data_IF_440973410721
#
_entry.id   IF_440973410721
#
_cell.length_a   1.000
_cell.length_b   1.000
_cell.length_c   1.000
_cell.angle_alpha   90.00
_cell.angle_beta   90.00
_cell.angle_gamma   90.00
#
_symmetry.space_group_name_H-M   'P 1'
#
loop_
_entity.id
_entity.type
_entity.pdbx_description
1 polymer ?
#
# COMPACT_ATOMS: atom_id res chain seq x y z
N UNK A 1 -21.71 -18.10 9.78
CA UNK A 1 -21.12 -16.59 10.53
C UNK A 1 -22.08 -15.39 9.85
N UNK A 2 -22.34 -14.77 11.07
CA UNK A 2 -23.26 -13.31 10.52
C UNK A 2 -22.55 -12.53 10.14
N UNK A 3 -22.21 -11.39 9.69
CA UNK A 3 -21.42 -10.01 9.52
C UNK A 3 -20.92 -9.87 10.57
N UNK A 4 -21.36 -9.56 12.23
CA UNK A 4 -20.83 -9.43 13.24
C UNK A 4 -20.08 -10.27 13.59
N UNK A 5 -20.27 -10.93 13.60
CA UNK A 5 -19.06 -12.40 14.42
C UNK A 5 -18.05 -12.68 13.58
N UNK A 6 -18.08 -12.08 11.82
CA UNK A 6 -17.20 -11.82 11.17
C UNK A 6 -16.19 -10.59 11.08
N UNK A 7 -16.72 -9.74 11.61
CA UNK A 7 -16.16 -8.10 12.30
C UNK A 7 -15.73 -8.33 13.51
N UNK A 8 -16.05 -8.48 14.49
CA UNK A 8 -15.10 -9.29 15.60
C UNK A 8 -13.99 -9.73 15.13
N UNK A 9 -14.27 -11.35 14.95
CA UNK A 9 -13.07 -11.74 14.59
C UNK A 9 -11.49 -11.04 13.63
N UNK A 10 -12.04 -10.06 13.02
CA UNK A 10 -11.31 -9.16 12.12
C UNK A 10 -10.63 -8.08 12.98
N UNK A 11 -11.69 -7.86 13.30
CA UNK A 11 -11.25 -6.73 14.80
C UNK A 11 -10.26 -7.37 16.03
N UNK A 12 -10.42 -8.74 16.11
CA UNK A 12 -9.52 -9.31 17.38
C UNK A 12 -7.80 -9.60 16.99
N UNK A 13 -8.69 -9.85 15.43
CA UNK A 13 -6.54 -10.37 15.01
C UNK A 13 -6.13 -9.13 14.60
N UNK A 14 -6.77 -8.01 14.50
CA UNK A 14 -6.01 -6.86 14.48
C UNK A 14 -5.85 -6.61 12.79
N UNK A 15 -6.68 -7.31 11.88
CA UNK A 15 -6.24 -7.08 10.39
C UNK A 15 -6.29 -5.96 10.08
N UNK A 16 -5.03 -5.33 9.23
CA UNK A 16 -5.37 -4.00 8.42
C UNK A 16 -5.45 -4.19 7.48
N UNK A 17 -5.02 -2.98 6.54
CA UNK A 17 -5.19 -2.92 5.32
C UNK A 17 -3.60 -3.11 4.60
N UNK A 18 -3.41 -4.23 4.17
CA UNK A 18 -2.36 -4.68 3.82
C UNK A 18 -1.68 -4.13 2.41
N UNK A 19 -2.14 -3.48 1.66
CA UNK A 19 -1.81 -2.60 0.59
C UNK A 19 -0.77 -1.20 0.56
N UNK A 20 -0.99 -1.18 2.01
CA UNK A 20 0.16 0.41 2.12
C UNK A 20 -0.34 1.44 3.07
N UNK A 21 -1.93 1.38 2.91
CA UNK A 21 -3.04 2.43 3.70
C UNK A 21 -3.08 2.52 5.22
N UNK A 22 -2.85 0.72 5.71
CA UNK A 22 -2.64 0.43 7.04
C UNK A 22 -4.57 0.66 7.45
N UNK A 23 -5.56 0.52 7.00
CA UNK A 23 -6.58 1.05 7.27
C UNK A 23 -7.21 -0.25 7.94
N UNK A 24 -8.23 0.00 9.27
CA UNK A 24 -8.69 -1.29 9.95
C UNK A 24 -9.32 -1.70 9.11
N UNK A 25 -9.52 -3.31 8.73
CA UNK A 25 -10.62 -3.47 8.24
C UNK A 25 -11.83 -4.09 8.41
N UNK A 26 -12.04 -4.12 9.98
CA UNK A 26 -13.19 -4.35 10.83
C UNK A 26 -14.43 -3.09 10.40
N UNK A 27 -13.37 -2.11 10.56
CA UNK A 27 -13.99 -0.29 10.36
C UNK A 27 -14.66 -0.84 8.51
N UNK A 28 -14.40 -1.41 7.73
CA UNK A 28 -14.79 -1.46 6.55
C UNK A 28 -15.81 -2.02 6.24
N UNK A 29 -15.72 -3.95 7.37
CA UNK A 29 -16.83 -4.71 7.33
C UNK A 29 -18.02 -4.26 7.75
N UNK A 30 -18.24 -2.81 8.90
CA UNK A 30 -19.17 -2.72 9.62
C UNK A 30 -19.87 -1.91 8.44
N UNK A 31 -19.06 -1.25 7.02
CA UNK A 31 -20.37 -0.84 6.38
C UNK A 31 -21.82 -1.30 5.87
N UNK A 32 -22.75 -0.43 5.74
CA UNK A 32 -24.32 -1.18 5.61
C UNK A 32 -24.06 -0.67 3.95
N UNK A 33 -24.81 -1.57 2.89
CA UNK A 33 -25.09 -1.61 1.63
C UNK A 33 -24.26 -2.01 -0.10
N UNK A 34 -23.29 -2.92 1.29
CA UNK A 34 -22.24 -3.08 0.03
C UNK A 34 -22.58 -4.54 -0.36
N UNK A 35 -22.51 -4.47 -1.81
CA UNK A 35 -22.86 -5.59 -2.81
C UNK A 35 -22.08 -6.05 -3.45
N UNK A 36 -20.43 -5.69 -3.37
CA UNK A 36 -19.71 -6.13 -4.41
C UNK A 36 -18.12 -5.61 -3.21
N UNK A 37 -17.63 -6.91 -3.16
CA UNK A 37 -16.31 -7.10 -2.12
C UNK A 37 -14.82 -7.17 -3.72
N UNK A 38 -13.74 -6.15 -3.94
CA UNK A 38 -12.98 -6.53 -4.75
C UNK A 38 -11.90 -6.30 -4.12
N UNK A 39 -11.05 -7.52 -4.44
CA UNK A 39 -9.62 -8.14 -3.89
C UNK A 39 -8.80 -7.59 -5.04
N UNK A 40 -8.21 -6.47 -4.48
CA UNK A 40 -6.70 -6.59 -5.28
C UNK A 40 -5.57 -7.30 -5.58
N UNK A 41 -5.17 -7.80 -6.37
CA UNK A 41 -4.41 -8.37 -6.95
C UNK A 41 -3.28 -8.03 -8.26
N UNK A 42 -3.92 -6.42 -8.46
CA UNK A 42 -2.99 -5.95 -9.35
C UNK A 42 -1.43 -6.37 -9.46
N UNK A 43 -0.98 -5.64 -8.03
CA UNK A 43 0.60 -5.88 -7.47
C UNK A 43 0.93 -4.91 -8.64
N UNK A 44 0.33 -3.58 -8.86
CA UNK A 44 0.70 -1.97 -9.48
C UNK A 44 2.38 -2.20 -9.40
N UNK A 45 2.99 -1.87 -8.63
CA UNK A 45 4.39 -0.97 -7.98
C UNK A 45 5.84 -2.17 -8.84
N UNK A 46 5.96 -1.50 -9.73
CA UNK A 46 7.88 -2.40 -10.53
C UNK A 46 8.20 -2.66 -9.44
N UNK A 47 8.94 -4.30 -9.65
CA UNK A 47 9.50 -4.99 -8.89
C UNK A 47 8.55 -5.45 -7.97
N UNK A 48 7.90 -5.80 -7.49
CA UNK A 48 6.59 -6.49 -6.45
C UNK A 48 6.09 -7.70 -7.46
N UNK A 49 6.37 -8.78 -6.51
CA UNK A 49 5.71 -10.40 -6.60
C UNK A 49 5.35 -10.66 -5.27
N UNK A 50 5.03 -9.71 -4.13
CA UNK A 50 4.32 -10.64 -3.43
C UNK A 50 3.17 -11.00 -2.95
N UNK A 51 2.09 -10.69 -3.83
CA UNK A 51 0.69 -10.93 -4.48
C UNK A 51 0.56 -11.82 -4.76
N UNK A 52 1.10 -12.00 -6.18
CA UNK A 52 1.33 -13.12 -7.07
C UNK A 52 1.72 -14.32 -6.12
N UNK A 53 3.01 -14.36 -5.36
CA UNK A 53 3.67 -15.29 -4.58
C UNK A 53 1.84 -16.04 -3.74
N UNK A 54 1.50 -15.28 -2.73
CA UNK A 54 0.10 -15.41 -2.64
C UNK A 54 -1.00 -15.41 -3.24
N UNK A 55 -0.89 -15.35 -4.24
CA UNK A 55 -2.35 -15.93 -5.18
C UNK A 55 -1.89 -17.44 -5.51
N UNK A 56 -0.38 -17.72 -6.24
CA UNK A 56 -0.35 -18.76 -6.70
C UNK A 56 -0.16 -19.61 -5.33
N UNK A 57 0.53 -19.37 -4.38
CA UNK A 57 0.68 -20.80 -3.23
C UNK A 57 -0.79 -20.89 -2.49
N UNK A 58 -1.39 -20.41 -2.50
CA UNK A 58 -2.48 -20.38 -1.46
C UNK A 58 -4.13 -19.64 -2.12
N UNK A 59 -3.90 -20.04 -3.31
CA UNK A 59 -5.49 -19.92 -4.05
C UNK A 59 -6.91 -20.37 -3.14
N UNK A 60 -6.27 -21.37 -3.00
CA UNK A 60 -7.58 -22.44 -2.37
C UNK A 60 -7.85 -21.88 -1.01
N UNK A 61 -7.23 -21.39 -0.46
CA UNK A 61 -6.91 -20.43 0.88
C UNK A 61 -7.96 -18.78 0.57
N UNK A 62 -7.22 -18.46 -0.03
CA UNK A 62 -8.20 -17.14 -0.48
C UNK A 62 -9.13 -17.24 -1.27
N UNK A 63 -9.65 -18.45 -1.99
CA UNK A 63 -10.92 -18.66 -2.40
C UNK A 63 -11.72 -18.94 -0.91
N UNK A 64 -11.58 -19.86 0.00
CA UNK A 64 -12.62 -20.44 1.24
C UNK A 64 -12.47 -18.72 2.06
N UNK A 65 -11.81 -18.22 2.07
CA UNK A 65 -11.73 -16.74 2.81
C UNK A 65 -12.60 -15.80 2.21
N UNK A 66 -12.67 -15.86 1.05
CA UNK A 66 -13.39 -14.62 0.10
C UNK A 66 -14.89 -15.42 0.09
N UNK A 67 -15.23 -16.53 -0.24
CA UNK A 67 -16.57 -17.34 0.32
C UNK A 67 -17.29 -16.75 1.14
N UNK A 68 -16.39 -16.83 2.28
CA UNK A 68 -17.01 -17.08 3.77
C UNK A 68 -17.35 -15.39 4.15
N UNK A 69 -16.47 -14.32 3.47
CA UNK A 69 -16.94 -13.13 3.33
C UNK A 69 -18.24 -12.89 2.21
N UNK A 70 -18.05 -13.33 1.32
CA UNK A 70 -19.50 -13.39 0.47
C UNK A 70 -20.67 -13.72 0.96
N UNK A 71 -20.71 -14.71 2.06
CA UNK A 71 -21.63 -15.97 2.63
C UNK A 71 -21.76 -14.74 4.05
N UNK A 72 -20.87 -14.17 4.28
CA UNK A 72 -21.63 -13.45 5.82
C UNK A 72 -22.00 -11.63 5.53
N UNK A 73 -21.49 -11.20 4.34
CA UNK A 73 -22.17 -9.92 3.85
C UNK A 73 -23.18 -9.54 2.74
N UNK A 74 -23.36 -11.33 2.08
CA UNK A 74 -24.17 -11.21 1.43
C UNK A 74 -23.82 -10.50 -0.04
N UNK A 75 -23.16 -10.20 -0.38
CA UNK A 75 -22.08 -9.83 -1.58
C UNK A 75 -21.52 -10.73 -2.86
N UNK A 76 -21.26 -10.17 -3.43
CA UNK A 76 -20.32 -10.41 -4.74
C UNK A 76 -18.43 -10.73 -4.37
N UNK A 77 -17.66 -11.27 -4.46
CA UNK A 77 -16.45 -10.86 -4.77
C UNK A 77 -15.60 -11.29 -5.69
N UNK A 78 -15.02 -10.32 -6.20
CA UNK A 78 -14.29 -9.98 -7.61
C UNK A 78 -12.66 -10.12 -7.19
N UNK A 79 -11.80 -10.94 -7.94
CA UNK A 79 -10.29 -11.07 -8.08
C UNK A 79 -9.58 -9.92 -8.79
N UNK A 80 -9.31 -8.83 -8.95
CA UNK A 80 -8.60 -7.73 -9.88
C UNK A 80 -7.40 -8.10 -10.26
N UNK A 81 -7.06 -9.02 -11.40
CA UNK A 81 -5.29 -9.36 -11.62
C UNK A 81 -4.98 -8.86 -13.13
N UNK A 82 -4.02 -8.57 -12.93
CA UNK A 82 -3.50 -8.16 -14.29
C UNK A 82 -3.03 -9.52 -15.01
N UNK A 83 -3.41 -9.37 -16.12
CA UNK A 83 -3.51 -9.52 -17.64
C UNK A 83 -2.15 -10.45 -18.00
N UNK A 84 -0.94 -10.20 -17.04
CA UNK A 84 0.60 -10.74 -17.54
C UNK A 84 0.27 -11.58 -16.13
N UNK A 85 -0.03 -12.03 -15.36
CA UNK A 85 -0.02 -12.71 -13.97
C UNK A 85 -1.22 -13.80 -14.74
N UNK A 86 -1.03 -14.80 -15.81
CA UNK A 86 -1.54 -15.56 -16.04
C UNK A 86 -1.76 -16.60 -15.15
N UNK A 87 -0.71 -17.18 -14.58
CA UNK A 87 -0.68 -18.64 -13.58
C UNK A 87 -1.75 -18.50 -12.61
N UNK A 88 -1.60 -16.95 -11.78
CA UNK A 88 -2.26 -16.94 -10.71
C UNK A 88 -3.60 -16.59 -11.34
N UNK A 89 -4.35 -15.97 -12.24
CA UNK A 89 -5.16 -16.17 -12.46
C UNK A 89 -6.02 -17.45 -13.39
N UNK A 90 -5.12 -18.26 -13.72
CA UNK A 90 -5.38 -19.45 -13.84
C UNK A 90 -5.34 -20.45 -12.64
N UNK A 91 -4.67 -20.19 -11.27
CA UNK A 91 -5.00 -20.70 -10.01
C UNK A 91 -6.17 -20.26 -9.27
N UNK A 92 -6.18 -18.84 -8.87
CA UNK A 92 -7.56 -18.57 -8.76
C UNK A 92 -9.13 -18.88 -9.25
N UNK A 93 -8.90 -19.34 -10.46
CA UNK A 93 -10.25 -19.57 -11.20
C UNK A 93 -10.29 -21.19 -10.95
N UNK A 94 -9.38 -22.00 -10.79
CA UNK A 94 -9.36 -23.40 -11.07
C UNK A 94 -10.00 -23.83 -9.44
N UNK A 95 -9.62 -22.85 -8.38
CA UNK A 95 -10.21 -22.52 -7.33
C UNK A 95 -11.76 -22.10 -7.29
N UNK A 96 -12.33 -21.74 -8.01
CA UNK A 96 -13.63 -21.43 -8.07
C UNK A 96 -13.70 -20.02 -7.80
N UNK A 97 -12.87 -19.21 -7.93
CA UNK A 97 -12.31 -17.65 -8.17
C UNK A 97 -12.89 -16.89 -9.06
N UNK A 98 -14.12 -15.70 -8.81
CA UNK A 98 -14.15 -15.12 -10.35
C UNK A 98 -13.06 -13.67 -10.02
N UNK A 99 -12.45 -13.60 -11.37
CA UNK A 99 -11.19 -12.67 -11.50
C UNK A 99 -11.45 -11.62 -12.38
N UNK A 100 -11.67 -10.66 -12.32
CA UNK A 100 -11.56 -9.52 -13.56
C UNK A 100 -10.27 -9.24 -14.36
N UNK A 101 -9.91 -9.57 -15.02
CA UNK A 101 -8.78 -9.59 -16.09
C UNK A 101 -8.79 -8.39 -16.18
N UNK A 102 -7.23 -7.68 -15.76
CA UNK A 102 -6.63 -5.85 -15.80
C UNK A 102 -5.86 -5.91 -17.05
N UNK A 103 -5.93 -4.89 -17.78
CA UNK A 103 -4.86 -4.25 -18.73
C UNK A 103 -3.80 -3.99 -17.61
N UNK A 104 -2.24 -4.30 -18.53
CA UNK A 104 -0.94 -3.95 -17.74
C UNK A 104 0.12 -2.67 -18.46
N UNK A 105 -0.82 -1.86 -17.50
CA UNK A 105 -0.54 -0.51 -16.94
C UNK A 105 -0.35 -0.28 -15.55
N UNK A 106 0.01 0.53 -14.94
CA UNK A 106 0.18 1.45 -13.83
C UNK A 106 -0.51 2.94 -13.72
N UNK A 107 -1.23 3.07 -12.75
CA UNK A 107 -1.48 2.18 -11.28
C UNK A 107 -2.76 1.78 -11.68
N UNK A 108 -3.06 0.22 -12.38
CA UNK A 108 -4.21 -0.57 -12.62
C UNK A 108 -4.82 -0.98 -11.25
N UNK A 109 -4.15 -1.10 -10.34
CA UNK A 109 -4.35 -1.49 -8.34
C UNK A 109 -4.69 -0.05 -7.89
N UNK A 110 -4.91 1.10 -8.35
CA UNK A 110 -5.42 2.60 -7.51
C UNK A 110 -6.99 1.72 -7.10
N UNK A 111 -7.38 2.21 -6.33
CA UNK A 111 -8.64 1.81 -5.63
C UNK A 111 -9.89 2.20 -6.63
N UNK A 112 -9.50 3.58 -6.91
CA UNK A 112 -11.15 4.23 -8.09
C UNK A 112 -10.99 3.26 -8.95
N UNK A 113 -9.38 3.02 -9.43
CA UNK A 113 -9.24 2.80 -11.12
C UNK A 113 -9.44 1.16 -11.08
N UNK A 114 -9.57 0.56 -10.13
CA UNK A 114 -9.73 -0.69 -10.01
C UNK A 114 -10.84 -0.96 -9.72
N UNK A 115 -11.84 -0.56 -9.27
CA UNK A 115 -13.44 -0.58 -8.87
C UNK A 115 -13.70 -0.15 -10.62
N UNK A 116 -13.78 0.50 -10.74
CA UNK A 116 -14.11 0.71 -12.72
C UNK A 116 -13.43 -0.09 -13.17
N UNK A 117 -12.67 -0.83 -12.95
CA UNK A 117 -12.57 -1.77 -14.15
C UNK A 117 -13.09 -3.18 -13.65
N UNK A 118 -12.95 -3.48 -12.43
CA UNK A 118 -13.68 -4.48 -12.17
C UNK A 118 -15.48 -4.17 -12.26
N UNK A 119 -15.81 -3.56 -12.12
CA UNK A 119 -17.50 -3.46 -11.35
C UNK A 119 -17.95 -2.61 -12.39
N UNK A 120 -17.51 -1.04 -12.94
CA UNK A 120 -18.13 -0.23 -13.66
C UNK A 120 -18.19 1.20 -13.20
N UNK A 121 -18.19 1.09 -11.60
CA UNK A 121 -18.07 2.41 -10.92
C UNK A 121 -16.61 3.11 -10.55
N UNK A 122 -17.64 4.26 -10.62
CA UNK A 122 -16.81 5.42 -10.46
C UNK A 122 -16.82 5.82 -8.68
N UNK A 123 -16.05 6.09 -8.17
CA UNK A 123 -15.97 6.74 -6.65
C UNK A 123 -16.41 8.07 -7.27
N UNK A 124 -17.22 9.05 -6.17
CA UNK A 124 -17.11 10.51 -5.87
C UNK A 124 -16.26 11.11 -6.03
N UNK A 125 -15.44 12.15 -6.49
CA UNK A 125 -14.28 12.88 -5.96
C UNK A 125 -14.28 13.39 -4.44
N UNK A 126 -13.30 12.98 -3.67
CA UNK A 126 -13.44 13.09 -2.34
C UNK A 126 -13.98 11.89 -1.82
N UNK A 127 -14.98 11.15 -2.24
CA UNK A 127 -15.57 9.98 -1.66
C UNK A 127 -14.62 8.35 -1.51
N UNK A 128 -15.19 7.16 -0.89
CA UNK A 128 -14.71 6.17 -0.96
C UNK A 128 -15.73 4.97 -1.08
N UNK A 129 -14.82 3.97 -2.31
CA UNK A 129 -15.50 2.62 -2.38
C UNK A 129 -16.69 2.06 -1.79
N UNK A 130 -17.07 2.68 -0.13
CA UNK A 130 -18.47 2.10 0.06
C UNK A 130 -19.69 3.60 -0.42
N UNK A 131 -19.14 4.45 -0.71
CA UNK A 131 -20.21 5.60 -1.16
C UNK A 131 -20.67 5.18 -2.87
N UNK A 132 -19.99 3.58 -3.23
CA UNK A 132 -20.97 3.28 -4.26
C UNK A 132 -20.62 1.49 -3.93
N UNK A 133 -20.81 1.53 -2.97
CA UNK A 133 -21.90 0.15 -2.44
C UNK A 133 -20.59 -1.24 -2.77
N UNK A 134 -19.31 -0.35 -2.72
CA UNK A 134 -18.29 -1.62 -2.67
C UNK A 134 -17.15 -1.52 -1.61
N UNK A 135 -16.30 -2.50 -1.38
CA UNK A 135 -15.10 -2.76 -0.32
C UNK A 135 -14.26 -2.97 -1.49
N UNK A 136 -12.86 -2.80 -0.97
CA UNK A 136 -11.50 -3.12 -1.84
C UNK A 136 -10.53 -3.30 -0.66
N UNK A 137 -10.27 -4.61 -0.71
CA UNK A 137 -8.76 -4.77 0.01
C UNK A 137 -8.25 -5.76 -0.67
N UNK A 138 -6.49 -5.64 -0.38
CA UNK A 138 -5.56 -6.36 -0.84
C UNK A 138 -5.51 -7.74 -0.83
N UNK A 139 -4.67 -8.76 -1.51
CA UNK A 139 -4.66 -10.17 -1.38
C UNK A 139 -4.14 -10.37 -0.03
N UNK A 140 -3.06 -10.05 0.53
CA UNK A 140 -3.03 -10.27 2.00
C UNK A 140 -3.84 -9.78 3.08
N UNK A 141 -4.47 -9.05 2.59
CA UNK A 141 -5.29 -8.44 3.64
C UNK A 141 -6.67 -9.93 3.83
N UNK A 142 -6.77 -10.35 2.65
CA UNK A 142 -7.78 -11.25 2.41
C UNK A 142 -7.27 -12.24 3.07
N UNK A 143 -5.99 -13.01 2.68
CA UNK A 143 -5.14 -14.07 3.67
C UNK A 143 -5.40 -13.96 5.39
N UNK A 144 -4.93 -12.43 5.40
CA UNK A 144 -5.09 -12.10 7.13
C UNK A 144 -6.35 -12.73 7.09
N UNK A 145 -7.59 -11.98 6.98
CA UNK A 145 -8.96 -11.98 7.03
C UNK A 145 -9.31 -14.00 7.33
N UNK A 146 -9.22 -14.57 6.66
CA UNK A 146 -8.83 -15.83 6.66
C UNK A 146 -8.15 -16.66 7.67
N UNK A 147 -7.00 -16.16 7.96
CA UNK A 147 -6.58 -16.63 9.57
C UNK A 147 -7.11 -15.91 10.39
N UNK A 148 -7.74 -14.68 10.29
CA UNK A 148 -8.69 -14.79 11.72
C UNK A 148 -9.97 -15.64 11.88
N UNK A 149 -10.38 -16.22 10.77
CA UNK A 149 -11.53 -16.80 10.57
C UNK A 149 -11.40 -18.07 11.65
N UNK A 150 -9.60 -18.44 11.74
CA UNK A 150 -8.94 -19.71 12.22
C UNK A 150 -8.74 -19.19 14.07
N UNK A 151 -8.88 -18.02 14.00
CA UNK A 151 -8.34 -17.59 15.46
C UNK A 151 -7.14 -17.15 15.49
N UNK A 152 -6.67 -17.33 14.33
CA UNK A 152 -5.00 -16.42 14.41
C UNK A 152 -4.86 -15.28 13.98
N UNK A 153 -4.73 -14.31 15.25
CA UNK A 153 -3.97 -13.20 14.73
C UNK A 153 -2.81 -12.42 13.88
N UNK A 154 -3.12 -10.94 13.41
CA UNK A 154 -1.67 -10.83 12.35
C UNK A 154 -0.88 -10.32 13.19
N UNK A 155 0.66 -12.00 12.82
CA UNK A 155 1.89 -11.61 13.72
C UNK A 155 2.70 -11.92 12.78
N UNK A 156 2.44 -11.79 11.31
CA UNK A 156 3.71 -11.78 9.89
C UNK A 156 2.76 -11.07 9.37
N UNK A 157 3.81 -10.20 7.98
CA UNK A 157 3.73 -10.12 6.55
C UNK A 157 4.65 -10.47 5.75
N UNK A 158 3.73 -10.89 4.81
CA UNK A 158 4.65 -11.62 3.80
C UNK A 158 5.89 -10.68 2.66
N UNK A 159 6.98 -10.37 3.24
CA UNK A 159 8.07 -9.22 2.83
C UNK A 159 8.99 -9.94 1.77
N UNK A 160 8.95 -9.21 0.66
CA UNK A 160 10.20 -9.43 -0.70
C UNK A 160 11.52 -8.45 -0.23
N UNK A 161 12.31 -9.20 0.14
CA UNK A 161 13.61 -8.44 -0.22
C UNK A 161 14.29 -8.12 -1.90
N UNK A 162 14.44 -7.54 -2.47
CA UNK A 162 14.76 -7.34 -4.68
C UNK A 162 14.99 -6.59 -4.85
N UNK A 163 15.90 -5.65 -5.56
CA UNK A 163 16.60 -4.79 -6.46
C UNK A 163 18.20 -4.99 -6.16
N UNK A 164 19.32 -4.68 -5.82
CA UNK A 164 20.77 -4.89 -5.77
C UNK A 164 21.05 -5.55 -4.72
N UNK A 165 20.31 -6.99 -4.54
CA UNK A 165 20.38 -7.65 -3.76
C UNK A 165 21.00 -9.01 -3.98
N UNK A 166 21.92 -9.96 -3.27
CA UNK A 166 22.61 -11.34 -4.11
C UNK A 166 21.64 -12.47 -4.47
N UNK A 167 20.41 -12.27 -3.70
CA UNK A 167 19.15 -13.66 -3.61
C UNK A 167 18.21 -12.96 -3.34
N UNK A 168 17.06 -12.13 -4.39
CA UNK A 168 16.07 -12.02 -3.79
C UNK A 168 14.98 -13.06 -3.53
N UNK A 169 14.53 -12.43 -2.46
CA UNK A 169 13.82 -13.61 -2.07
C UNK A 169 12.37 -12.81 -1.55
N UNK A 170 10.74 -13.86 -0.91
CA UNK A 170 9.76 -13.70 -0.17
C UNK A 170 10.09 -14.54 1.02
N UNK A 171 9.47 -13.89 1.99
CA UNK A 171 9.61 -14.37 3.22
C UNK A 171 8.10 -14.21 4.36
N UNK A 172 7.38 -15.04 4.86
CA UNK A 172 6.36 -14.82 6.11
C UNK A 172 7.21 -13.89 7.29
N UNK A 173 7.13 -12.89 7.80
CA UNK A 173 8.24 -12.15 8.63
C UNK A 173 7.33 -11.94 10.08
N UNK A 174 8.15 -12.00 11.02
CA UNK A 174 7.41 -11.88 12.12
C UNK A 174 7.19 -10.04 12.26
N UNK A 175 6.18 -9.63 12.84
CA UNK A 175 6.31 -8.17 12.83
C UNK A 175 7.50 -7.50 13.80
N UNK A 176 8.09 -6.56 13.66
CA UNK A 176 9.00 -5.76 14.42
C UNK A 176 10.22 -6.79 13.70
N UNK A 177 10.83 -7.13 13.13
CA UNK A 177 12.10 -7.86 12.60
C UNK A 177 12.62 -6.53 12.15
N UNK A 178 13.62 -6.40 12.26
CA UNK A 178 14.44 -5.21 11.42
C UNK A 178 14.58 -5.39 10.10
N UNK A 179 14.19 -4.80 9.27
CA UNK A 179 14.75 -4.81 7.73
C UNK A 179 16.11 -5.74 7.48
N UNK A 180 17.49 -4.59 8.00
CA UNK A 180 18.66 -5.02 7.90
C UNK A 180 18.83 -6.55 7.90
N UNK A 181 18.06 -7.24 8.82
CA UNK A 181 18.30 -8.61 9.26
C UNK A 181 18.06 -9.39 7.75
N UNK A 182 16.66 -9.22 7.02
CA UNK A 182 16.05 -9.72 6.07
C UNK A 182 17.30 -9.37 4.61
N UNK A 183 17.76 -8.14 4.93
CA UNK A 183 18.86 -7.63 3.06
C UNK A 183 19.53 -8.58 4.13
N UNK A 184 20.23 -9.21 4.58
CA UNK A 184 21.62 -10.06 4.87
C UNK A 184 20.71 -11.35 4.87
N UNK A 185 19.85 -11.79 4.84
CA UNK A 185 19.42 -12.86 4.40
C UNK A 185 18.87 -13.43 3.08
N UNK A 186 19.02 -11.94 2.24
CA UNK A 186 18.84 -12.20 0.81
C UNK A 186 20.70 -11.72 0.32
N UNK A 187 21.28 -12.37 1.10
CA UNK A 187 22.58 -12.16 0.93
C UNK A 187 23.49 -10.85 0.51
N UNK A 188 22.68 -9.27 1.03
CA UNK A 188 23.15 -8.43 1.48
C UNK A 188 23.27 -7.47 -0.07
N UNK A 189 23.54 -6.32 0.10
CA UNK A 189 24.05 -5.02 -0.97
C UNK A 189 25.08 -5.84 -2.03
N UNK A 190 24.67 -5.41 -3.77
CA UNK A 190 25.50 -5.94 -4.45
C UNK A 190 26.19 -4.59 -4.80
N UNK A 191 25.79 -3.21 -4.43
CA UNK A 191 26.34 -2.06 -4.89
C UNK A 191 26.80 -1.31 -3.60
N UNK A 192 27.93 -0.53 -3.16
CA UNK A 192 28.75 0.28 -2.29
C UNK A 192 27.42 1.48 -1.63
N UNK A 193 26.97 1.90 -2.68
CA UNK A 193 25.77 3.27 -2.07
C UNK A 193 24.38 2.56 -2.07
N UNK A 194 24.22 1.52 -1.45
CA UNK A 194 22.32 1.51 -1.39
C UNK A 194 21.50 2.76 -0.52
N UNK A 195 20.37 2.66 -1.31
CA UNK A 195 19.14 3.28 -0.27
C UNK A 195 18.49 2.17 -0.06
N UNK A 196 17.13 2.02 0.74
CA UNK A 196 16.70 1.02 1.48
C UNK A 196 15.28 1.68 1.00
N UNK A 197 14.12 0.85 0.07
CA UNK A 197 12.69 1.46 -0.01
C UNK A 197 12.03 0.26 0.49
N UNK A 198 11.41 0.94 1.85
CA UNK A 198 9.87 -0.06 1.83
C UNK A 198 8.84 0.12 1.17
N UNK A 199 8.56 -0.89 0.60
CA UNK A 199 7.33 -0.96 -0.62
C UNK A 199 8.08 -0.71 -1.72
N UNK A 200 7.41 -0.47 -2.75
CA UNK A 200 7.50 -0.29 -4.04
C UNK A 200 8.37 1.17 -4.10
N UNK A 201 9.14 1.22 -5.91
CA UNK A 201 9.78 2.43 -6.27
C UNK A 201 9.06 3.57 -6.44
N UNK A 202 7.80 3.42 -6.90
CA UNK A 202 6.97 5.00 -7.30
C UNK A 202 6.50 5.48 -5.94
N UNK A 203 5.66 4.84 -4.58
CA UNK A 203 5.14 4.92 -3.98
C UNK A 203 5.78 4.61 -1.95
N UNK A 204 6.50 3.95 -2.21
CA UNK A 204 7.52 3.53 -1.13
C UNK A 204 7.77 4.54 -0.09
N UNK A 205 8.20 4.19 0.83
CA UNK A 205 9.35 5.10 1.42
C UNK A 205 10.84 4.59 1.67
N UNK A 206 11.93 6.37 1.69
CA UNK A 206 13.24 5.56 1.21
C UNK A 206 13.73 6.03 2.03
N UNK A 207 15.26 5.05 2.76
CA UNK A 207 15.34 5.09 3.81
C UNK A 207 16.90 4.89 3.48
N UNK A 208 17.88 6.02 4.58
CA UNK A 208 19.10 5.65 4.24
C UNK A 208 20.04 4.67 4.58
N UNK A 209 19.05 3.77 5.77
CA UNK A 209 19.80 2.59 6.40
C UNK A 209 18.52 1.51 5.98
N UNK A 210 18.75 0.40 6.45
CA UNK A 210 17.98 -0.65 7.35
C UNK A 210 17.32 -0.37 8.29
N UNK A 211 17.31 0.28 8.86
CA UNK A 211 17.19 0.16 10.48
C UNK A 211 15.61 0.43 10.79
N UNK A 212 15.03 -0.19 10.12
CA UNK A 212 12.94 -0.13 10.27
C UNK A 212 12.75 -1.40 10.46
N UNK A 213 11.52 -1.58 11.29
CA UNK A 213 11.27 -2.60 11.57
C UNK A 213 9.71 -3.13 10.58
N UNK A 214 9.45 -4.26 10.13
CA UNK A 214 8.57 -4.88 9.35
C UNK A 214 7.61 -4.35 10.05
N UNK A 215 6.17 -3.75 9.68
CA UNK A 215 5.02 -3.94 9.90
C UNK A 215 4.04 -4.15 9.15
N UNK A 216 2.84 -4.42 9.69
CA UNK A 216 1.73 -4.67 8.74
C UNK A 216 1.47 -4.53 7.37
N UNK A 217 2.23 -2.93 7.20
CA UNK A 217 2.34 -2.27 5.69
C UNK A 217 3.13 -2.78 4.65
N UNK A 218 4.57 -3.25 5.23
CA UNK A 218 5.31 -3.39 4.93
C UNK A 218 5.31 -4.52 3.72
N UNK A 219 5.24 -4.43 2.05
CA UNK A 219 5.21 -5.27 1.44
C UNK A 219 6.76 -5.63 0.98
N UNK A 220 7.60 -5.11 0.75
CA UNK A 220 8.84 -4.99 0.34
C UNK A 220 10.17 -4.23 0.26
N UNK A 221 11.29 -4.56 0.67
CA UNK A 221 12.41 -3.90 0.80
C UNK A 221 13.42 -3.99 -0.29
N UNK A 222 13.46 -3.16 -1.23
CA UNK A 222 14.04 -3.03 -2.25
C UNK A 222 15.43 -2.11 -1.75
N UNK A 223 15.92 -2.41 -2.27
CA UNK A 223 17.91 -1.79 -2.73
C UNK A 223 17.97 -1.51 -3.68
N UNK A 224 18.31 -0.39 -3.44
CA UNK A 224 18.48 0.29 -5.11
C UNK A 224 19.65 0.95 -4.66
N UNK A 225 20.42 1.81 -6.04
CA UNK A 225 21.07 3.18 -5.88
C UNK A 225 20.68 3.91 -5.48
N UNK A 226 21.87 4.88 -4.83
CA UNK A 226 21.52 5.99 -3.73
C UNK A 226 21.60 7.32 -4.69
N UNK A 227 21.87 7.44 -5.69
CA UNK A 227 22.58 8.26 -7.13
C UNK A 227 21.23 7.69 -8.06
N UNK A 228 19.90 7.31 -7.95
CA UNK A 228 18.62 6.79 -8.49
C UNK A 228 18.14 7.95 -8.74
N UNK A 229 17.12 8.03 -9.43
CA UNK A 229 16.18 9.30 -9.63
C UNK A 229 15.10 9.47 -8.53
N UNK A 230 14.75 7.80 -8.22
CA UNK A 230 13.72 8.02 -6.88
C UNK A 230 14.44 8.62 -5.76
N UNK A 231 15.34 8.36 -5.10
CA UNK A 231 15.90 8.57 -3.71
C UNK A 231 16.53 9.98 -4.19
N UNK A 232 16.73 11.10 -5.10
CA UNK A 232 16.60 12.42 -5.61
C UNK A 232 15.90 12.86 -5.12
N UNK A 233 14.77 12.28 -5.71
CA UNK A 233 12.86 13.20 -5.56
C UNK A 233 12.21 13.00 -4.24
N UNK A 234 13.28 12.09 -3.46
CA UNK A 234 12.49 11.69 -2.29
C UNK A 234 13.56 13.20 -1.52
N UNK A 235 14.60 12.73 -1.57
CA UNK A 235 15.61 13.83 -0.65
C UNK A 235 15.32 15.67 -1.17
N UNK A 236 15.17 15.87 -2.27
CA UNK A 236 14.94 17.28 -2.30
C UNK A 236 14.16 18.23 -1.89
N UNK A 237 14.25 19.12 -0.88
CA UNK A 237 13.30 19.87 -0.36
C UNK A 237 12.46 20.65 -1.46
N UNK A 238 11.25 21.00 -0.65
CA UNK A 238 9.78 21.73 -1.54
C UNK A 238 10.18 22.97 -1.77
N UNK A 239 10.93 23.61 -1.18
CA UNK A 239 11.26 25.41 -1.26
C UNK A 239 12.13 24.40 -2.37
N UNK A 240 13.12 24.15 -2.90
CA UNK A 240 13.61 23.94 -3.97
C UNK A 240 12.91 23.22 -5.35
N UNK A 241 12.11 22.56 -4.49
CA UNK A 241 11.24 21.83 -6.19
C UNK A 241 10.30 23.15 -6.44
N UNK A 242 9.69 23.90 -5.56
CA UNK A 242 8.77 25.31 -6.03
C UNK A 242 9.94 26.46 -6.92
N UNK A 243 11.36 26.69 -6.17
CA UNK A 243 12.00 27.33 -6.44
C UNK A 243 12.17 26.87 -8.92
N UNK A 244 12.16 25.42 -8.67
CA UNK A 244 12.79 24.96 -9.71
C UNK A 244 11.30 25.33 -10.67
N UNK A 245 10.16 25.00 -10.25
CA UNK A 245 8.90 24.98 -10.91
C UNK A 245 8.59 25.84 -11.06
N UNK A 246 9.26 27.35 -10.84
CA UNK A 246 8.98 28.67 -11.16
C UNK A 246 9.71 29.20 -12.50
N UNK A 247 11.01 28.77 -12.49
CA UNK A 247 11.99 29.04 -13.70
C UNK A 247 11.68 27.89 -14.85
N UNK A 248 11.89 26.27 -14.49
CA UNK A 248 11.91 25.27 -15.42
C UNK A 248 10.25 24.48 -16.13
N UNK A 249 9.37 24.81 -15.31
CA UNK A 249 7.87 24.59 -15.93
C UNK A 249 7.34 24.92 -16.79
N UNK A 250 7.42 24.43 -18.32
CA UNK A 250 7.26 24.74 -19.61
C UNK A 250 5.31 24.58 -20.15
N UNK A 251 5.06 24.46 -19.00
CA UNK A 251 3.33 24.14 -19.14
C UNK A 251 2.75 22.85 -20.01
N UNK A 252 3.65 22.36 -20.33
CA UNK A 252 3.65 21.43 -21.15
C UNK A 252 2.09 20.05 -21.01
N UNK A 253 1.67 20.52 -19.83
CA UNK A 253 0.68 20.07 -19.25
C UNK A 253 0.61 18.46 -19.14
N UNK A 254 1.58 17.45 -19.43
CA UNK A 254 2.10 15.56 -19.48
C UNK A 254 1.60 15.49 -18.17
N UNK A 255 2.15 16.14 -17.27
CA UNK A 255 2.16 15.66 -15.82
C UNK A 255 0.48 15.75 -15.48
N UNK A 256 -0.42 15.91 -16.16
CA UNK A 256 -2.22 15.87 -15.80
C UNK A 256 -2.28 14.51 -16.90
N UNK A 257 -1.86 15.01 -18.24
CA UNK A 257 -2.78 13.70 -19.26
C UNK A 257 -2.20 12.58 -18.82
N UNK A 258 -1.00 12.35 -17.69
CA UNK A 258 -0.88 11.06 -17.23
C UNK A 258 -1.28 10.37 -16.02
N UNK A 259 -2.17 11.24 -15.78
CA UNK A 259 -2.68 11.01 -14.07
C UNK A 259 -3.90 10.59 -14.23
N UNK A 260 -4.10 9.11 -13.30
CA UNK A 260 -5.04 8.28 -13.76
C UNK A 260 -6.57 8.92 -12.78
N UNK A 261 -5.71 9.60 -11.87
CA UNK A 261 -7.49 10.51 -11.34
C UNK A 261 -7.96 11.45 -12.54
N UNK A 262 -7.27 12.11 -13.48
CA UNK A 262 -7.68 13.09 -14.18
C UNK A 262 -8.12 12.08 -14.75
N UNK A 263 -7.84 11.16 -15.41
CA UNK A 263 -8.17 10.28 -16.88
C UNK A 263 -9.38 9.50 -16.44
N UNK A 264 -9.89 8.80 -15.15
CA UNK A 264 -11.04 8.83 -14.55
C UNK A 264 -12.66 9.49 -14.69
N UNK A 265 -11.75 10.67 -14.77
CA UNK A 265 -12.71 11.89 -14.81
C UNK A 265 -12.67 13.24 -13.71
N UNK A 266 -12.20 13.01 -12.66
CA UNK A 266 -11.48 13.34 -11.76
C UNK A 266 -11.35 14.80 -12.24
N UNK A 267 -11.21 16.09 -11.38
CA UNK A 267 -11.09 17.53 -11.91
C UNK A 267 -9.50 17.92 -10.85
N UNK A 268 -8.61 16.46 -10.80
CA UNK A 268 -7.69 16.98 -10.24
C UNK A 268 -6.42 17.26 -11.76
N UNK A 269 -5.89 18.68 -11.73
CA UNK A 269 -4.94 18.85 -12.64
C UNK A 269 -4.27 19.07 -12.44
N UNK A 270 -2.44 17.59 -12.11
CA UNK A 270 -1.14 18.57 -11.41
C UNK A 270 -0.67 19.75 -11.78
N UNK A 271 -0.31 20.03 -13.29
CA UNK A 271 -0.10 21.22 -13.76
C UNK A 271 -0.49 22.84 -13.34
N UNK A 272 -2.06 22.75 -13.42
CA UNK A 272 -2.48 23.95 -12.62
C UNK A 272 -2.36 23.86 -10.87
N UNK A 273 -2.26 22.38 -10.17
CA UNK A 273 -1.42 23.24 -9.00
C UNK A 273 0.01 23.34 -8.68
N UNK A 274 0.87 22.71 -9.99
CA UNK A 274 2.23 23.67 -9.89
C UNK A 274 2.22 25.08 -10.31
N UNK A 275 1.48 25.37 -10.54
CA UNK A 275 0.82 26.62 -10.98
C UNK A 275 0.73 27.87 -9.81
N UNK A 276 -0.14 27.18 -9.00
CA UNK A 276 -0.42 27.35 -8.12
C UNK A 276 -0.01 27.98 -6.81
N UNK A 277 0.85 26.69 -7.19
CA UNK A 277 2.19 26.76 -5.76
C UNK A 277 3.14 27.71 -6.21
N UNK A 278 3.97 28.02 -7.66
CA UNK A 278 4.90 28.49 -8.40
C UNK A 278 4.36 30.14 -8.42
N UNK A 279 2.89 30.52 -8.03
CA UNK A 279 3.05 31.70 -8.64
C UNK A 279 1.19 32.06 -7.63
N UNK A 280 1.59 33.11 -6.14
CA UNK A 280 0.77 33.40 -5.72
C UNK A 280 -0.85 33.68 -6.16
N UNK A 281 -0.35 34.75 -7.16
CA UNK A 281 -1.77 35.25 -7.91
C UNK A 281 -2.83 33.58 -8.73
N UNK A 282 -2.03 32.80 -8.78
CA UNK A 282 -2.77 31.83 -9.18
C UNK A 282 -3.49 30.85 -8.14
N UNK A 283 -3.11 30.65 -6.82
CA UNK A 283 -3.53 30.10 -5.87
C UNK A 283 -5.31 30.27 -5.57
N UNK A 284 -5.55 29.44 -6.60
CA UNK A 284 -7.67 29.54 -6.67
C UNK A 284 -7.39 28.21 -5.30
N UNK A 285 -8.05 28.45 -4.28
CA UNK A 285 -8.76 27.39 -3.17
C UNK A 285 -9.58 26.08 -4.14
N UNK A 286 -10.36 26.04 -5.12
CA UNK A 286 -10.51 25.02 -5.52
C UNK A 286 -9.37 23.89 -6.53
N UNK A 287 -8.68 25.05 -6.82
CA UNK A 287 -7.19 23.75 -7.58
C UNK A 287 -6.33 23.31 -6.38
N UNK A 288 -6.44 24.11 -5.38
CA UNK A 288 -5.47 23.79 -4.44
C UNK A 288 -5.69 22.76 -3.75
N UNK A 289 -7.09 22.69 -3.38
CA UNK A 289 -7.65 21.71 -3.00
C UNK A 289 -7.99 20.31 -3.32
N UNK A 290 -8.14 20.42 -4.78
CA UNK A 290 -7.84 19.12 -5.79
C UNK A 290 -7.02 18.08 -5.75
N UNK A 291 -5.57 18.85 -4.82
CA UNK A 291 -4.82 18.09 -4.48
C UNK A 291 -5.28 16.74 -3.64
N UNK A 292 -6.28 16.89 -2.32
CA UNK A 292 -6.50 15.66 -1.98
C UNK A 292 -7.31 14.78 -2.76
N UNK A 293 -7.33 14.70 -3.81
CA UNK A 293 -7.78 13.77 -5.22
C UNK A 293 -6.78 12.89 -5.42
N UNK A 294 -5.27 13.57 -4.98
CA UNK A 294 -3.89 12.67 -5.90
C UNK A 294 -4.09 11.21 -5.03
N UNK A 295 -4.25 10.07 -5.76
CA UNK A 295 -3.41 9.26 -4.91
C UNK A 295 -2.35 8.59 -4.83
N UNK A 296 -1.39 9.58 -5.32
CA UNK A 296 0.29 9.82 -5.19
C UNK A 296 0.95 8.79 -6.09
N UNK A 297 0.59 7.92 -6.96
CA UNK A 297 1.26 6.85 -7.46
C UNK A 297 2.45 7.76 -8.35
N UNK A 298 2.67 8.69 -8.32
CA UNK A 298 3.81 9.31 -8.94
C UNK A 298 4.39 9.52 -10.42
N UNK A 299 3.60 9.04 -11.03
CA UNK A 299 3.55 9.06 -12.91
C UNK A 299 3.36 10.57 -13.07
N UNK A 300 2.80 11.56 -12.85
CA UNK A 300 3.35 13.03 -12.77
C UNK A 300 4.78 13.60 -12.85
N UNK A 301 5.22 12.83 -12.34
CA UNK A 301 6.95 13.34 -11.71
C UNK A 301 8.22 13.15 -12.69
N UNK A 302 8.95 13.96 -12.76
CA UNK A 302 9.88 13.85 -14.03
C UNK A 302 10.78 12.10 -13.71
N UNK A 303 10.17 11.54 -13.20
CA UNK A 303 10.02 9.80 -12.78
C UNK A 303 9.38 9.22 -14.24
N UNK A 304 8.42 9.93 -14.89
CA UNK A 304 7.78 9.60 -15.94
C UNK A 304 7.53 10.39 -16.88
N UNK A 305 6.56 11.63 -16.63
CA UNK A 305 5.81 12.61 -17.18
C UNK A 305 6.61 13.77 -17.26
N UNK A 306 7.28 14.47 -16.44
CA UNK A 306 7.85 15.73 -16.25
C UNK A 306 8.98 15.89 -17.35
N UNK A 307 9.05 16.51 -18.38
CA UNK A 307 10.55 16.51 -19.31
C UNK A 307 11.48 17.58 -18.18
N UNK A 308 11.02 18.08 -17.28
CA UNK A 308 11.83 19.23 -16.37
C UNK A 308 12.14 18.92 -15.01
N UNK A 309 11.66 17.45 -15.07
CA UNK A 309 12.53 16.53 -13.69
C UNK A 309 11.61 17.33 -12.22
N UNK A 310 10.11 17.85 -12.26
CA UNK A 310 9.50 18.77 -11.68
C UNK A 310 8.74 17.79 -10.49
N UNK A 311 8.74 17.47 -9.65
CA UNK A 311 7.74 16.42 -8.90
C UNK A 311 6.32 17.23 -8.07
N UNK A 312 4.99 17.11 -9.21
CA UNK A 312 4.20 17.43 -8.55
C UNK A 312 3.11 16.70 -7.58
N UNK A 313 3.63 15.18 -7.61
CA UNK A 313 3.56 14.50 -6.53
C UNK A 313 3.72 15.22 -5.24
N UNK A 314 5.44 15.15 -4.80
CA UNK A 314 5.65 15.98 -3.54
C UNK A 314 5.17 17.35 -3.12
N UNK A 315 4.78 18.21 -4.12
CA UNK A 315 3.90 19.37 -3.87
C UNK A 315 2.48 19.14 -3.11
N UNK A 316 1.90 18.02 -4.13
CA UNK A 316 0.45 17.35 -3.35
C UNK A 316 0.44 16.96 -1.92
N UNK A 317 1.56 16.25 -2.08
CA UNK A 317 1.92 15.55 -0.57
C UNK A 317 1.75 16.79 0.60
N UNK A 318 3.07 17.89 0.62
CA UNK A 318 2.72 19.02 1.34
C UNK A 318 1.67 19.68 1.40
N UNK A 319 0.62 19.89 0.47
CA UNK A 319 -0.28 20.49 0.43
C UNK A 319 -1.53 19.46 1.56
N UNK A 320 -1.48 17.99 1.04
CA UNK A 320 -2.41 17.20 1.61
C UNK A 320 -1.91 17.40 3.33
N UNK A 321 -0.44 17.96 3.40
CA UNK A 321 -0.24 17.67 5.02
C UNK A 321 -0.59 19.06 5.71
N UNK A 322 -0.69 20.08 4.94
CA UNK A 322 -0.97 21.45 5.61
C UNK A 322 -2.25 21.53 5.65
N UNK A 323 -3.41 20.92 4.59
CA UNK A 323 -4.50 20.82 4.93
C UNK A 323 -4.84 19.84 6.24
N UNK A 324 -4.31 18.92 6.42
CA UNK A 324 -4.82 17.58 7.37
C UNK A 324 -4.26 18.40 8.84
N UNK A 325 -3.50 19.64 8.77
CA UNK A 325 -2.82 20.27 9.78
C UNK A 325 -3.66 21.03 10.70
N UNK A 326 -4.20 21.85 9.44
CA UNK A 326 -5.49 22.94 9.83
C UNK A 326 -6.84 22.42 9.94
N UNK A 327 -7.15 21.21 9.37
CA UNK A 327 -8.31 20.18 10.03
C UNK A 327 -9.05 20.67 8.95
N UNK A 328 -8.40 21.26 7.58
CA UNK A 328 -9.39 21.54 6.22
C UNK A 328 -9.97 20.80 5.64
N UNK A 329 -11.38 20.18 5.84
CA UNK A 329 -11.73 19.35 4.69
C UNK A 329 -12.70 19.74 3.83
N UNK A 330 -11.50 19.58 2.56
CA UNK A 330 -12.39 19.86 1.17
C UNK A 330 -13.83 19.57 0.79
N UNK A 331 -14.52 20.65 0.35
CA UNK A 331 -15.60 20.19 -0.59
C UNK A 331 -16.02 19.75 -2.08
N UNK A 332 -15.85 18.58 -2.53
CA UNK A 332 -15.98 18.87 -3.94
C UNK A 332 -18.14 18.67 -4.29
N UNK A 333 -17.68 19.08 -5.45
CA UNK A 333 -19.38 18.94 -6.38
C UNK A 333 -19.66 17.41 -6.29
N UNK A 334 -20.94 16.92 -6.26
CA UNK A 334 -21.64 16.05 -6.29
C UNK A 334 -22.09 15.65 -7.88
N UNK A 335 -21.17 15.59 -8.72
CA UNK A 335 -21.73 15.16 -10.11
C UNK A 335 -21.35 13.79 -10.61
N UNK A 336 -22.06 13.84 -11.90
CA UNK A 336 -21.73 12.54 -12.70
C UNK A 336 -20.39 12.64 -12.72
N UNK A 337 -19.59 11.13 -12.91
CA UNK A 337 -18.04 11.50 -13.26
C UNK A 337 -18.08 10.09 -14.26
N UNK A 338 -18.02 10.65 -15.29
CA UNK A 338 -17.10 9.53 -16.60
C UNK A 338 -15.71 9.44 -16.90
N UNK A 339 -14.97 8.80 -17.17
CA UNK A 339 -13.61 8.30 -17.29
C UNK A 339 -13.50 9.43 -19.28
N UNK A 340 -12.43 10.03 -19.19
CA UNK A 340 -12.24 11.46 -20.36
C UNK A 340 -11.53 10.36 -21.63
N UNK A 341 -12.33 10.55 -22.97
CA UNK A 341 -11.89 10.29 -24.15
C UNK A 341 -10.31 9.80 -24.53
N UNK A 342 -9.73 10.04 -24.17
CA UNK A 342 -8.59 10.38 -24.51
C UNK A 342 -7.54 9.23 -23.21
N UNK A 343 -8.16 8.19 -22.08
CA UNK A 343 -7.80 7.72 -21.13
C UNK A 343 -7.48 6.31 -21.59
N UNK A 344 -8.11 5.38 -22.66
CA UNK A 344 -7.27 4.83 -23.29
C UNK A 344 -6.25 4.79 -24.35
N UNK A 345 -6.15 6.03 -24.43
CA UNK A 345 -4.52 6.07 -25.02
C UNK A 345 -3.73 6.76 -23.90
N UNK A 346 -3.79 7.01 -23.22
CA UNK A 346 -2.90 7.71 -21.98
C UNK A 346 -2.89 6.56 -21.03
N UNK A 347 -2.99 5.17 -21.06
CA UNK A 347 -3.03 4.55 -19.90
C UNK A 347 -1.02 4.21 -19.89
N UNK A 348 -0.18 4.00 -19.14
CA UNK A 348 1.24 3.70 -18.65
C UNK A 348 1.53 2.35 -18.83
N UNK A 349 1.81 1.51 -20.17
CA UNK A 349 2.44 0.29 -19.76
C UNK A 349 3.28 -0.01 -18.58
N UNK A 350 3.26 -0.99 -17.77
CA UNK A 350 4.09 -1.20 -16.69
C UNK A 350 5.53 -1.63 -17.27
N UNK A 351 5.93 -2.57 -18.27
CA UNK A 351 6.97 -2.69 -19.16
C UNK A 351 7.80 -1.00 -19.28
N UNK A 352 7.43 -0.32 -19.85
CA UNK A 352 7.56 0.81 -20.16
C UNK A 352 7.93 1.86 -18.92
N UNK A 353 7.19 1.79 -17.99
CA UNK A 353 7.70 2.45 -16.55
C UNK A 353 8.96 2.09 -16.30
N UNK A 354 8.99 0.41 -16.23
CA UNK A 354 10.05 -0.80 -15.55
C UNK A 354 11.51 0.08 -16.29
N UNK A 355 11.59 0.05 -17.57
CA UNK A 355 12.54 0.84 -18.60
C UNK A 355 12.99 1.88 -18.31
N UNK A 356 11.72 2.93 -18.37
CA UNK A 356 11.85 4.57 -18.58
C UNK A 356 12.59 4.69 -16.60
N UNK A 357 12.33 4.02 -16.22
CA UNK A 357 13.02 3.83 -14.36
C UNK A 357 14.31 3.26 -14.37
N UNK A 358 14.80 2.69 -15.42
CA UNK A 358 16.20 1.55 -15.12
C UNK A 358 16.39 0.79 -14.53
N UNK A 359 14.79 0.08 -14.07
CA UNK A 359 14.40 -1.34 -12.73
C UNK A 359 14.69 -2.50 -14.04
N UNK A 360 14.55 -2.43 -15.22
CA UNK A 360 14.65 -3.85 -15.87
C UNK A 360 15.90 -4.59 -15.64
N UNK A 361 17.24 -4.82 -14.44
CA UNK A 361 18.31 -5.39 -14.35
C UNK A 361 17.64 -5.91 -13.14
N UNK A 362 16.89 -5.62 -12.44
CA UNK A 362 16.23 -5.35 -11.02
C UNK A 362 15.27 -6.39 -10.84
N UNK A 363 14.45 -6.57 -12.54
CA UNK A 363 13.22 -7.09 -12.26
C UNK A 363 13.62 -8.70 -12.23
N UNK A 364 13.57 -9.41 -11.28
CA UNK A 364 14.09 -11.25 -10.93
C UNK A 364 13.02 -11.54 -10.56
N UNK A 365 11.84 -12.70 -10.54
CA UNK A 365 10.97 -13.18 -9.59
C UNK A 365 11.87 -13.86 -8.41
N UNK A 366 10.88 -13.49 -7.15
CA UNK A 366 11.60 -13.96 -6.00
C UNK A 366 10.95 -15.73 -6.06
N UNK A 367 12.18 -15.90 -5.14
CA UNK A 367 10.94 -17.54 -4.44
C UNK A 367 10.48 -16.98 -3.22
N UNK A 368 9.54 -17.85 -3.04
CA UNK A 368 8.82 -18.24 -1.33
C UNK A 368 10.26 -18.73 -0.51
N UNK A 369 10.37 -18.44 0.17
CA UNK A 369 11.81 -18.75 1.30
C UNK A 369 11.02 -19.42 2.32
N UNK A 370 10.38 -19.39 2.98
CA UNK A 370 9.28 -19.57 3.77
C UNK A 370 9.22 -19.22 5.35
N UNK A 371 9.08 -19.28 6.36
CA UNK A 371 9.32 -18.37 7.76
C UNK A 371 10.41 -17.67 8.44
N UNK A 372 10.36 -16.53 8.36
CA UNK A 372 11.46 -16.05 8.75
C UNK A 372 11.77 -16.15 9.85
N UNK A 373 12.79 -16.68 10.75
CA UNK A 373 13.40 -16.86 12.14
C UNK A 373 13.95 -16.17 12.53
N UNK A 374 12.95 -15.07 13.93
CA UNK A 374 13.59 -13.42 14.55
C UNK A 374 13.89 -14.93 15.88
N UNK A 375 15.09 -13.51 16.68
CA UNK A 375 15.88 -13.79 18.02
C UNK A 375 15.42 -12.79 18.47
N UNK A 376 14.85 -11.74 18.13
CA UNK A 376 14.40 -10.48 18.59
C UNK A 376 13.76 -9.82 17.70
N UNK A 377 12.40 -8.81 18.37
CA UNK A 377 11.33 -8.13 17.23
C UNK A 377 11.51 -7.01 18.08
N UNK A 378 10.98 -5.69 17.28
CA UNK A 378 10.58 -4.43 18.19
C UNK A 378 9.25 -4.05 17.37
N UNK A 379 8.09 -4.35 18.04
CA UNK A 379 6.65 -4.05 17.23
C UNK A 379 6.11 -2.79 17.76
N UNK A 380 6.45 -2.25 16.81
CA UNK A 380 5.51 -0.60 16.66
C UNK A 380 4.08 -0.91 17.49
N UNK A 381 3.71 0.03 17.97
CA UNK A 381 2.54 0.04 18.47
C UNK A 381 1.27 0.79 17.71
N UNK A 382 1.93 1.76 16.26
CA UNK A 382 1.16 2.45 15.51
C UNK A 382 1.50 1.48 13.96
N UNK A 383 1.09 0.21 13.62
CA UNK A 383 0.99 -0.09 12.48
C UNK A 383 -0.15 0.06 11.20
N UNK A 384 -0.59 1.42 11.46
CA UNK A 384 -2.37 1.15 10.51
C UNK A 384 -2.23 2.70 11.08
N UNK A 385 -3.60 3.68 10.52
CA UNK A 385 -3.85 4.32 10.40
C UNK A 385 -5.31 4.36 11.58
N UNK A 386 -4.60 5.66 12.04
CA UNK A 386 -5.25 6.02 13.71
C UNK A 386 -4.97 6.12 14.74
N UNK A 387 -4.96 5.68 15.79
CA UNK A 387 -4.56 6.09 17.32
C UNK A 387 -3.70 5.00 17.23
N UNK A 388 -2.51 5.42 18.08
CA UNK A 388 -1.77 4.07 18.55
C UNK A 388 -2.50 2.72 19.46
N UNK A 389 -2.01 1.94 20.09
CA UNK A 389 -2.34 0.52 20.34
C UNK A 389 -1.89 1.38 21.90
N UNK A 390 -2.41 0.83 23.10
CA UNK A 390 -1.97 1.33 24.55
C UNK A 390 -1.54 -0.52 24.96
N UNK A 391 -0.01 -0.66 25.22
CA UNK A 391 0.54 -2.09 25.95
C UNK A 391 -0.43 -2.16 27.12
N UNK A 392 -0.23 -3.38 26.96
CA UNK A 392 -1.25 -4.06 28.04
C UNK A 392 -0.50 -5.43 28.62
N UNK A 393 0.72 -5.63 28.41
CA UNK A 393 1.87 -6.50 29.04
C UNK A 393 2.77 -5.49 29.93
N UNK A 394 3.53 -6.14 30.77
CA UNK A 394 4.54 -5.62 31.33
C UNK A 394 5.81 -5.84 31.19
N UNK A 395 6.96 -5.13 31.71
CA UNK A 395 8.51 -5.67 31.61
C UNK A 395 8.98 -7.03 32.32
N UNK A 396 9.19 -7.99 31.10
CA UNK A 396 9.48 -9.80 32.10
C UNK A 396 8.25 -10.55 31.84
N UNK A 397 7.59 -9.88 31.11
CA UNK A 397 6.05 -10.92 30.88
C UNK A 397 6.77 -11.85 29.86
N UNK A 398 6.34 -13.60 29.80
CA UNK A 398 6.66 -14.55 29.28
C UNK A 398 5.26 -14.31 28.20
N UNK A 399 5.38 -14.20 26.75
CA UNK A 399 4.21 -14.26 25.89
C UNK A 399 4.44 -14.79 24.90
N UNK A 400 3.46 -15.53 24.70
CA UNK A 400 3.09 -16.87 23.39
C UNK A 400 3.11 -15.59 21.99
N UNK A 401 3.34 -16.21 20.87
CA UNK A 401 2.86 -16.12 19.31
C UNK A 401 1.01 -15.61 19.69
N UNK A 402 0.85 -14.73 19.11
CA UNK A 402 -0.40 -14.36 19.15
C UNK A 402 -1.04 -14.17 19.86
N UNK A 403 -0.39 -13.78 21.12
CA UNK A 403 -0.52 -12.98 22.54
C UNK A 403 -0.93 -11.28 21.97
N UNK A 404 -2.11 -11.02 22.87
CA UNK A 404 -2.61 -9.55 22.55
C UNK A 404 -1.31 -8.72 23.66
N UNK A 405 -0.74 -7.83 23.12
CA UNK A 405 0.29 -6.83 23.91
C UNK A 405 0.14 -5.94 23.68
N UNK A 406 -0.82 -5.54 22.57
CA UNK A 406 -1.17 -3.78 22.99
C UNK A 406 -2.77 -4.12 22.50
N UNK A 407 -3.76 -3.31 23.00
CA UNK A 407 -4.93 -2.88 22.85
C UNK A 407 -5.31 -1.82 22.36
N UNK A 408 -6.06 -1.78 21.09
CA UNK A 408 -6.79 -0.37 20.96
C UNK A 408 -7.63 0.40 21.63
N UNK A 409 -7.30 1.50 22.14
CA UNK A 409 -8.38 2.53 22.86
C UNK A 409 -9.73 2.08 22.54
N UNK A 410 -10.63 2.45 23.29
CA UNK A 410 -11.78 2.40 23.14
C UNK A 410 -12.94 3.18 22.10
N UNK A 411 -13.21 2.92 21.37
CA UNK A 411 -14.25 4.16 20.30
C UNK A 411 -12.62 4.78 19.55
N UNK A 412 -11.70 4.51 19.79
CA UNK A 412 -10.46 4.69 18.35
C UNK A 412 -10.63 4.35 16.95
N UNK A 413 -10.06 4.86 16.42
CA UNK A 413 -9.72 4.42 15.19
C UNK A 413 -8.48 3.45 14.88
N UNK A 414 -7.74 2.18 14.76
CA UNK A 414 -7.25 1.67 14.77
C UNK A 414 -7.34 0.09 14.91
N UNK A 415 -6.42 -0.61 15.36
CA UNK A 415 -6.20 -1.70 15.54
C UNK A 415 -5.32 -2.65 16.53
N UNK A 416 -5.26 -3.76 16.70
CA UNK A 416 -4.74 -4.40 17.94
C UNK A 416 -3.33 -4.73 17.85
N UNK A 417 -2.63 -5.33 18.37
CA UNK A 417 -1.22 -5.63 18.17
C UNK A 417 -0.78 -6.99 18.99
N UNK A 418 -0.47 -7.98 18.34
CA UNK A 418 0.17 -9.09 19.26
C UNK A 418 1.23 -9.62 19.12
N UNK A 419 1.85 -10.33 19.66
CA UNK A 419 3.10 -10.82 19.52
C UNK A 419 3.35 -11.73 18.89
N UNK A 420 4.62 -11.46 17.83
CA UNK A 420 4.69 -12.07 16.71
C UNK A 420 5.77 -13.02 16.79
N UNK A 421 6.50 -13.16 18.17
CA UNK A 421 7.36 -14.44 18.62
C UNK A 421 6.83 -14.73 19.85
N UNK A 422 7.22 -15.85 20.29
CA UNK A 422 6.99 -16.50 21.77
C UNK A 422 8.45 -15.72 22.60
N UNK A 423 8.16 -15.28 23.75
CA UNK A 423 9.22 -14.87 24.24
C UNK A 423 9.33 -14.26 25.31
N UNK A 424 10.56 -13.37 25.90
CA UNK A 424 10.24 -12.22 27.33
C UNK A 424 10.17 -10.83 26.71
N UNK A 425 9.44 -9.82 27.09
CA UNK A 425 9.14 -8.41 27.27
C UNK A 425 10.27 -7.76 27.50
N UNK A 426 11.22 -7.80 26.35
CA UNK A 426 12.47 -6.75 26.99
C UNK A 426 12.58 -4.88 27.43
N UNK A 427 11.56 -4.81 26.76
CA UNK A 427 11.53 -3.22 26.72
C UNK A 427 10.29 -2.55 26.13
N UNK A 428 9.73 -1.46 26.94
CA UNK A 428 8.46 -0.76 26.68
C UNK A 428 8.37 0.37 26.18
N UNK A 429 8.51 0.89 25.34
CA UNK A 429 8.23 2.19 24.93
C UNK A 429 7.04 2.69 24.48
N UNK A 430 6.98 4.21 24.32
CA UNK A 430 5.46 4.85 23.67
C UNK A 430 5.57 4.40 22.16
N UNK A 431 6.13 3.82 21.36
CA UNK A 431 6.89 3.57 20.03
C UNK A 431 6.54 2.38 20.07
N UNK A 432 7.06 1.27 20.78
CA UNK A 432 7.31 0.21 20.75
C UNK A 432 7.32 -1.07 21.60
N UNK A 433 7.30 -2.46 21.66
CA UNK A 433 7.21 -3.26 22.17
C UNK A 433 8.28 -4.08 22.06
N UNK A 434 9.40 -4.64 22.51
CA UNK A 434 10.51 -5.34 22.28
C UNK A 434 10.16 -6.65 22.63
N UNK A 435 10.43 -8.22 22.04
CA UNK A 435 10.57 -9.29 22.05
C UNK A 435 11.68 -9.91 22.15
N UNK A 436 12.28 -10.80 22.97
CA UNK A 436 12.92 -11.74 22.73
C UNK A 436 13.07 -12.96 22.87
N UNK A 437 13.06 -13.95 21.85
CA UNK A 437 12.46 -15.12 22.01
C UNK A 437 12.92 -16.18 23.06
N UNK A 438 12.55 -16.80 23.69
CA UNK A 438 12.97 -17.84 24.74
C UNK A 438 13.52 -19.50 23.89
N UNK A 439 14.53 -19.67 24.08
CA UNK A 439 15.03 -20.90 23.46
C UNK A 439 16.05 -21.16 21.98
N UNK A 440 16.34 -19.97 21.88
CA UNK A 440 17.32 -19.71 20.43
C UNK A 440 18.81 -20.04 20.75
#
# INVERSE_FOLDING_TARGET
MTKDELTELVRHAGVVGAGGAGFPTHVKLQATGIDTYVINGAECEPLLYVDQTLMLSWASYLIAASQAISSAMGCKVVFGVKQKHGDCISALQAAGGDVCVLGDYYPAGDEVILLHECVGRIVPEGGLPLHVGAIVNNVETLYNIGRALEGKPVTHSFVQVGGAVSSPGVWSVPLGVEASKLVKAAGGPTIDEPVFVDGGPMMGQYHKDANFPVTKMTKAILVLPSNSAFARYENMPVSVMLRQARVACCQCNECTMVCSRYLIGYDLRPHKIMQAMAYESMRLPEIVQSAMLCSECNLCSGLYACPMHLSPRRVNQVIKGAMRQQGVKPQFEKKAIYPRAERPFRLVPTKRLMSRLGLDTYDVHPHFNGEFVAERVKIPLKQHTGAPSVPVVSLHDEVQEGDLIAKLPDNALGANVHASISGLVEEITSEYIAIRASGL
#
